data_IF_114733124315
#
_entry.id   IF_114733124315
#
_cell.length_a   1.000
_cell.length_b   1.000
_cell.length_c   1.000
_cell.angle_alpha   90.00
_cell.angle_beta   90.00
_cell.angle_gamma   90.00
#
_symmetry.space_group_name_H-M   'P 1'
#
loop_
_entity.id
_entity.type
_entity.pdbx_description
1 polymer ?
#
# COMPACT_ATOMS: atom_id res chain seq x y z
N UNK A 1 -38.77 -63.75 -12.92
CA UNK A 1 -37.95 -63.96 -14.35
C UNK A 1 -38.32 -62.66 -14.37
N UNK A 2 -37.22 -62.33 -15.33
CA UNK A 2 -37.55 -61.30 -16.58
C UNK A 2 -38.95 -60.51 -16.91
N UNK A 3 -38.71 -59.27 -17.07
CA UNK A 3 -37.80 -58.04 -17.97
C UNK A 3 -38.48 -56.81 -18.03
N UNK A 4 -37.55 -55.64 -17.99
CA UNK A 4 -37.67 -54.66 -18.80
C UNK A 4 -38.29 -54.80 -20.31
N UNK A 5 -39.29 -54.02 -20.37
CA UNK A 5 -38.83 -53.04 -21.58
C UNK A 5 -39.13 -51.78 -21.75
N UNK A 6 -38.14 -50.40 -22.46
CA UNK A 6 -38.57 -49.31 -22.61
C UNK A 6 -39.15 -48.96 -23.82
N UNK A 7 -39.17 -47.53 -24.20
CA UNK A 7 -39.91 -47.12 -25.22
C UNK A 7 -40.85 -45.90 -25.58
N UNK A 8 -40.68 -44.53 -25.67
CA UNK A 8 -40.26 -43.58 -26.64
C UNK A 8 -42.03 -43.20 -27.26
N UNK A 9 -41.74 -41.69 -26.89
CA UNK A 9 -43.12 -41.07 -27.62
C UNK A 9 -42.40 -39.88 -28.04
N UNK A 10 -43.01 -39.51 -29.70
CA UNK A 10 -42.20 -39.10 -30.57
C UNK A 10 -42.93 -37.67 -30.37
N UNK A 11 -42.38 -36.64 -31.29
CA UNK A 11 -42.85 -34.96 -31.27
C UNK A 11 -44.14 -35.04 -32.44
N UNK A 12 -44.96 -34.58 -31.52
CA UNK A 12 -45.65 -33.23 -32.92
C UNK A 12 -46.72 -32.06 -32.52
N UNK A 13 -46.77 -31.25 -32.60
CA UNK A 13 -47.61 -29.87 -32.80
C UNK A 13 -47.72 -29.14 -31.58
N UNK A 14 -47.18 -27.60 -32.15
CA UNK A 14 -47.99 -26.77 -31.62
C UNK A 14 -47.83 -25.25 -32.74
N UNK A 15 -48.32 -24.94 -33.44
CA UNK A 15 -49.39 -23.76 -33.95
C UNK A 15 -49.36 -22.85 -33.09
N UNK A 16 -49.43 -21.28 -33.35
CA UNK A 16 -50.05 -20.25 -33.43
C UNK A 16 -49.35 -19.04 -33.77
N UNK A 17 -49.99 -18.34 -34.62
CA UNK A 17 -50.31 -16.91 -35.12
C UNK A 17 -48.93 -15.58 -35.11
N UNK A 18 -48.30 -15.34 -36.82
CA UNK A 18 -49.09 -14.86 -37.07
C UNK A 18 -48.85 -13.19 -36.81
N UNK A 19 -47.52 -12.92 -37.68
CA UNK A 19 -47.60 -11.43 -36.92
C UNK A 19 -46.00 -10.74 -38.10
N UNK A 20 -47.03 -10.68 -39.08
CA UNK A 20 -45.80 -9.75 -40.05
C UNK A 20 -45.26 -7.92 -39.40
N UNK A 21 -44.12 -7.98 -39.55
CA UNK A 21 -43.58 -6.93 -40.55
C UNK A 21 -42.38 -6.20 -40.22
N UNK A 22 -41.32 -7.09 -40.69
CA UNK A 22 -40.15 -5.93 -41.13
C UNK A 22 -39.98 -4.47 -40.53
N UNK A 23 -38.40 -4.28 -39.39
CA UNK A 23 -37.76 -3.62 -39.21
C UNK A 23 -36.17 -4.11 -39.40
N UNK A 24 -35.48 -3.51 -40.07
CA UNK A 24 -34.08 -3.37 -40.14
C UNK A 24 -33.60 -3.37 -39.03
N UNK A 25 -32.42 -4.38 -38.25
CA UNK A 25 -31.78 -3.49 -37.14
C UNK A 25 -30.12 -3.99 -37.33
N UNK A 26 -29.22 -3.35 -38.03
CA UNK A 26 -27.36 -3.22 -38.25
C UNK A 26 -27.11 -4.23 -37.19
N UNK A 27 -26.53 -4.95 -37.96
CA UNK A 27 -25.34 -5.50 -37.09
C UNK A 27 -23.96 -4.56 -37.06
N UNK A 28 -23.62 -3.86 -35.94
CA UNK A 28 -22.70 -3.00 -35.10
C UNK A 28 -21.83 -4.18 -34.20
N UNK A 29 -21.49 -5.23 -34.49
CA UNK A 29 -20.20 -5.20 -33.36
C UNK A 29 -19.15 -4.50 -33.20
N UNK A 30 -19.60 -3.85 -32.00
CA UNK A 30 -18.42 -2.56 -31.36
C UNK A 30 -16.98 -4.00 -30.60
N UNK A 31 -16.34 -3.98 -31.03
CA UNK A 31 -15.13 -4.49 -30.81
C UNK A 31 -14.51 -3.24 -29.74
N UNK A 32 -14.84 -3.91 -28.34
CA UNK A 32 -14.21 -3.44 -27.11
C UNK A 32 -12.72 -3.89 -27.18
N UNK A 33 -11.44 -2.93 -27.11
CA UNK A 33 -10.59 -3.85 -26.61
C UNK A 33 -10.19 -4.00 -24.98
N UNK A 34 -10.03 -5.42 -24.95
CA UNK A 34 -9.92 -5.85 -23.63
C UNK A 34 -8.58 -5.13 -23.42
N UNK A 35 -8.49 -3.87 -22.16
CA UNK A 35 -7.76 -3.95 -21.53
C UNK A 35 -7.57 -4.72 -20.11
N UNK A 36 -6.71 -5.38 -20.74
CA UNK A 36 -6.25 -6.79 -19.21
C UNK A 36 -5.28 -5.63 -18.42
N UNK A 37 -5.55 -5.55 -16.98
CA UNK A 37 -5.00 -5.02 -16.58
C UNK A 37 -3.42 -5.66 -16.04
N UNK A 38 -2.34 -4.14 -16.47
CA UNK A 38 -1.02 -4.03 -15.74
C UNK A 38 -1.48 -5.21 -14.18
N UNK A 39 -0.39 -6.09 -14.25
CA UNK A 39 -0.16 -6.72 -12.76
C UNK A 39 0.97 -5.70 -12.15
N UNK A 40 0.77 -5.39 -11.19
CA UNK A 40 1.27 -4.79 -9.89
C UNK A 40 2.50 -5.92 -9.94
N UNK A 41 3.78 -5.37 -9.59
CA UNK A 41 5.22 -5.95 -9.19
C UNK A 41 4.72 -7.03 -8.36
N UNK A 42 5.21 -8.01 -8.29
CA UNK A 42 5.61 -9.12 -7.28
C UNK A 42 6.80 -9.03 -6.91
N UNK A 43 6.58 -8.20 -5.55
CA UNK A 43 8.17 -7.96 -4.96
C UNK A 43 8.57 -9.52 -4.37
N UNK A 44 9.74 -10.48 -4.81
CA UNK A 44 10.53 -11.42 -4.56
C UNK A 44 10.44 -12.52 -5.23
N UNK A 45 10.73 -12.71 -6.26
CA UNK A 45 12.19 -13.62 -6.31
C UNK A 45 12.41 -13.30 -8.37
N UNK A 46 14.13 -12.75 -8.20
CA UNK A 46 14.70 -12.89 -9.59
C UNK A 46 14.91 -13.70 -9.53
N UNK A 47 14.66 -14.66 -10.21
CA UNK A 47 15.17 -16.04 -11.24
C UNK A 47 15.79 -15.12 -12.14
N UNK A 48 17.46 -15.12 -12.03
CA UNK A 48 17.93 -14.50 -13.38
C UNK A 48 18.34 -15.99 -14.30
N UNK A 49 17.96 -17.42 -14.22
CA UNK A 49 18.30 -18.36 -14.27
C UNK A 49 17.52 -19.72 -14.39
N UNK A 50 15.93 -19.40 -15.22
CA UNK A 50 15.43 -20.48 -15.45
C UNK A 50 14.89 -21.56 -14.39
N UNK A 51 14.75 -21.45 -13.25
CA UNK A 51 14.35 -21.92 -11.87
C UNK A 51 12.81 -22.25 -11.80
N UNK A 52 11.72 -23.43 -11.66
CA UNK A 52 10.41 -23.07 -11.10
C UNK A 52 10.97 -22.50 -9.55
N UNK A 53 10.05 -21.36 -9.42
CA UNK A 53 10.48 -21.09 -7.96
C UNK A 53 9.29 -22.17 -7.10
N UNK A 54 10.12 -22.78 -6.17
CA UNK A 54 9.08 -23.73 -5.57
C UNK A 54 7.72 -23.30 -4.93
N UNK A 55 6.77 -24.07 -5.33
CA UNK A 55 5.11 -23.59 -5.35
C UNK A 55 5.13 -23.53 -4.20
N UNK A 56 5.05 -22.31 -3.39
CA UNK A 56 4.62 -22.04 -1.63
C UNK A 56 3.26 -22.88 -1.58
N UNK A 57 2.87 -23.69 -1.00
CA UNK A 57 1.82 -24.19 -0.80
C UNK A 57 0.88 -23.40 0.22
N UNK A 58 1.26 -22.42 0.83
CA UNK A 58 0.72 -21.16 1.27
C UNK A 58 1.49 -19.99 1.10
N UNK A 59 0.85 -18.97 1.18
CA UNK A 59 1.03 -17.49 1.14
C UNK A 59 0.80 -16.81 2.14
N UNK A 60 2.07 -16.27 2.86
CA UNK A 60 1.70 -15.45 3.79
C UNK A 60 2.28 -13.64 3.78
N UNK A 61 0.76 -12.85 4.00
CA UNK A 61 0.87 -11.77 3.42
C UNK A 61 0.77 -10.91 4.85
N UNK A 62 1.74 -9.95 5.22
CA UNK A 62 1.08 -8.68 6.17
C UNK A 62 1.18 -7.28 5.76
N UNK A 63 0.63 -6.70 6.65
CA UNK A 63 0.35 -5.04 6.30
C UNK A 63 -0.09 -4.46 7.23
N UNK A 64 0.62 -3.69 7.02
CA UNK A 64 -0.06 -2.33 8.20
C UNK A 64 -1.00 -1.39 7.97
N UNK A 65 -1.62 -0.75 8.96
CA UNK A 65 -3.05 0.29 8.42
C UNK A 65 -2.00 1.60 8.35
N UNK A 66 -2.55 2.09 7.34
CA UNK A 66 -1.70 3.78 7.28
C UNK A 66 -2.66 4.45 7.90
N UNK A 67 -2.04 5.64 8.49
CA UNK A 67 -2.98 6.23 9.64
C UNK A 67 -3.44 7.47 9.20
N UNK A 68 -2.77 7.91 8.52
CA UNK A 68 -3.52 9.02 7.57
C UNK A 68 -4.53 8.50 6.56
N UNK A 69 -4.70 7.25 5.56
CA UNK A 69 -5.50 6.84 4.74
C UNK A 69 -6.57 5.95 5.14
N UNK A 70 -6.22 5.38 6.40
CA UNK A 70 -7.12 4.31 7.02
C UNK A 70 -7.34 3.14 6.07
N UNK A 71 -6.52 3.22 5.30
CA UNK A 71 -6.23 1.72 4.40
C UNK A 71 -4.80 1.00 5.13
N UNK A 72 -4.93 -0.74 4.41
CA UNK A 72 -4.01 -1.17 4.65
C UNK A 72 -3.17 -1.09 3.62
N UNK A 73 -1.67 -1.21 4.00
CA UNK A 73 -0.62 -1.11 2.91
C UNK A 73 0.54 -1.70 3.45
N UNK A 74 1.49 -2.75 2.53
CA UNK A 74 2.71 -3.76 2.52
C UNK A 74 3.81 -3.05 3.25
N UNK A 75 3.61 -1.68 2.96
CA UNK A 75 4.79 -1.33 4.47
C UNK A 75 4.40 0.39 4.53
N UNK A 76 5.04 1.21 5.41
CA UNK A 76 5.22 2.43 5.30
C UNK A 76 6.77 2.64 5.80
N UNK A 77 7.41 3.04 4.38
CA UNK A 77 8.21 4.14 4.99
C UNK A 77 9.00 5.11 5.40
N UNK A 78 9.81 5.87 5.55
CA UNK A 78 10.23 7.16 6.13
C UNK A 78 9.43 8.60 5.51
N UNK A 79 9.22 7.90 3.95
CA UNK A 79 8.76 9.31 3.38
C UNK A 79 7.22 9.18 3.81
N UNK A 80 6.58 7.98 4.03
CA UNK A 80 5.03 7.58 4.09
C UNK A 80 4.57 8.66 5.62
N UNK A 81 3.16 8.24 5.55
CA UNK A 81 2.51 8.99 6.78
C UNK A 81 3.38 8.09 7.96
N UNK A 82 3.44 8.64 9.25
CA UNK A 82 4.07 8.31 10.23
C UNK A 82 2.89 7.87 11.16
N UNK A 83 3.42 7.15 12.66
CA UNK A 83 2.41 6.88 13.39
C UNK A 83 2.71 8.24 14.59
N UNK A 84 2.47 8.35 15.37
CA UNK A 84 2.65 8.96 16.81
C UNK A 84 2.88 8.43 17.81
N UNK A 85 3.79 8.70 19.06
CA UNK A 85 3.44 7.99 20.42
C UNK A 85 2.35 7.59 21.06
N UNK A 86 2.55 6.83 21.15
CA UNK A 86 0.81 5.93 22.19
C UNK A 86 -0.26 6.09 21.02
N UNK A 87 -0.18 6.34 19.68
CA UNK A 87 -1.26 5.50 18.95
C UNK A 87 -1.60 4.33 18.35
N UNK A 88 -2.37 3.77 18.54
CA UNK A 88 -3.22 2.58 18.24
C UNK A 88 -2.61 2.34 16.91
N UNK A 89 -1.89 0.82 16.49
CA UNK A 89 -1.54 0.40 15.27
C UNK A 89 -1.87 -0.76 14.70
N UNK A 90 -2.79 -1.08 13.71
CA UNK A 90 -3.25 -2.02 12.97
C UNK A 90 -2.38 -2.60 11.86
N UNK A 91 -2.31 -4.01 12.64
CA UNK A 91 -1.39 -5.21 11.49
C UNK A 91 -2.88 -6.01 10.95
N UNK A 92 -2.72 -6.30 9.81
CA UNK A 92 -3.71 -6.97 9.29
C UNK A 92 -2.89 -8.82 8.54
N UNK A 93 -2.51 -9.62 9.11
CA UNK A 93 -1.96 -11.18 8.32
C UNK A 93 -2.99 -11.70 7.21
N UNK A 94 -2.77 -11.72 6.30
CA UNK A 94 -3.61 -12.60 5.44
C UNK A 94 -2.85 -14.04 5.08
N UNK A 95 -3.61 -14.96 4.91
CA UNK A 95 -3.03 -16.55 4.72
C UNK A 95 -3.96 -17.19 3.23
N UNK A 96 -3.18 -17.51 2.82
CA UNK A 96 -3.63 -17.88 1.25
C UNK A 96 -2.99 -19.58 0.81
N UNK A 97 -4.17 -20.60 1.34
CA UNK A 97 -3.82 -21.77 0.61
C UNK A 97 -3.55 -21.57 -1.10
N UNK A 98 -2.34 -21.85 -1.56
CA UNK A 98 -1.76 -21.72 -2.59
C UNK A 98 -1.97 -23.20 -3.18
N UNK A 99 -1.71 -24.54 -2.49
CA UNK A 99 -1.97 -25.76 -2.66
C UNK A 99 -3.11 -26.28 -3.37
N UNK A 100 -3.27 -27.66 -3.59
CA UNK A 100 -4.14 -27.96 -4.25
C UNK A 100 -4.85 -28.71 -3.23
N UNK A 101 -4.54 -29.18 -2.04
CA UNK A 101 -5.42 -30.02 -0.78
C UNK A 101 -5.84 -28.98 0.37
N UNK A 102 -6.73 -29.28 0.78
CA UNK A 102 -7.23 -28.26 2.55
C UNK A 102 -6.23 -28.82 3.12
N UNK A 103 -5.67 -27.08 3.80
CA UNK A 103 -4.99 -27.08 4.67
C UNK A 103 -5.85 -27.12 6.34
N UNK A 104 -5.75 -28.41 7.07
CA UNK A 104 -6.67 -28.72 8.34
C UNK A 104 -6.25 -27.83 8.89
N UNK A 105 -5.17 -27.02 9.51
CA UNK A 105 -4.22 -26.16 10.47
C UNK A 105 -2.87 -25.90 10.33
N UNK A 106 -3.06 -24.37 10.27
CA UNK A 106 -1.57 -23.91 9.81
C UNK A 106 -1.55 -23.18 11.33
N UNK A 107 -0.44 -22.72 12.04
CA UNK A 107 -0.29 -22.30 13.10
C UNK A 107 0.92 -21.04 12.60
N UNK A 108 0.15 -19.82 13.01
CA UNK A 108 1.09 -19.02 12.60
C UNK A 108 1.72 -17.72 13.84
N UNK A 109 2.94 -17.23 13.33
CA UNK A 109 3.32 -16.56 14.70
C UNK A 109 3.81 -15.24 14.13
N UNK A 110 3.29 -13.67 15.12
CA UNK A 110 3.85 -12.98 14.80
C UNK A 110 4.54 -12.51 15.78
N UNK A 111 6.00 -11.83 15.42
CA UNK A 111 6.69 -11.31 16.18
C UNK A 111 6.87 -9.75 16.21
N UNK A 112 6.43 -9.19 17.37
CA UNK A 112 5.93 -7.99 17.53
C UNK A 112 7.35 -6.92 17.52
N UNK A 113 7.27 -5.82 16.83
CA UNK A 113 8.14 -4.52 16.49
C UNK A 113 8.82 -4.73 18.14
N UNK A 114 10.21 -3.92 18.16
CA UNK A 114 10.38 -2.70 18.98
C UNK A 114 9.29 -1.77 19.09
N UNK A 115 9.03 -1.23 20.04
CA UNK A 115 8.30 0.54 20.53
C UNK A 115 7.02 -0.09 20.17
N UNK A 116 6.25 -1.40 20.04
CA UNK A 116 4.76 -1.45 19.60
C UNK A 116 4.48 -2.91 20.54
N UNK A 117 3.72 -2.22 21.47
CA UNK A 117 2.97 -3.44 22.64
C UNK A 117 2.05 -4.31 22.28
N UNK A 118 1.57 -5.33 21.99
CA UNK A 118 0.41 -6.03 21.84
C UNK A 118 -0.51 -5.10 22.65
N UNK A 119 -1.95 -5.24 21.83
CA UNK A 119 -3.39 -4.73 22.44
C UNK A 119 -4.17 -6.06 22.64
N UNK A 120 -4.43 -6.69 21.57
CA UNK A 120 -5.29 -7.47 20.96
C UNK A 120 -4.82 -8.34 19.70
N UNK A 121 -5.80 -9.51 19.70
CA UNK A 121 -5.51 -10.08 18.22
C UNK A 121 -6.01 -11.62 18.62
N UNK A 122 -6.15 -12.04 17.34
CA UNK A 122 -6.61 -13.82 17.60
C UNK A 122 -6.09 -14.00 18.29
N UNK A 123 -5.46 -15.48 19.61
CA UNK A 123 -4.27 -15.98 19.79
C UNK A 123 -4.07 -15.70 21.24
N UNK A 124 -2.62 -15.93 21.40
CA UNK A 124 -2.20 -15.74 22.71
C UNK A 124 -0.96 -15.15 22.46
N UNK A 125 -0.28 -13.96 22.98
CA UNK A 125 0.25 -13.26 22.99
C UNK A 125 1.70 -14.08 24.28
N UNK A 126 2.89 -14.03 24.04
CA UNK A 126 4.11 -14.17 24.81
C UNK A 126 4.66 -13.03 25.13
N UNK A 127 4.89 -12.97 26.18
CA UNK A 127 5.60 -11.22 26.40
C UNK A 127 7.04 -11.32 26.27
N UNK A 128 7.06 -12.62 26.65
CA UNK A 128 8.96 -12.93 26.65
C UNK A 128 9.68 -12.99 25.18
N UNK A 129 8.56 -13.75 24.22
CA UNK A 129 9.63 -13.15 22.80
C UNK A 129 9.27 -12.73 22.19
N UNK A 130 8.06 -11.64 22.56
CA UNK A 130 7.15 -10.78 22.12
C UNK A 130 6.46 -11.61 20.57
N UNK A 131 5.66 -12.58 20.72
CA UNK A 131 5.04 -13.00 19.41
C UNK A 131 3.85 -13.44 19.96
N UNK A 132 2.77 -13.22 18.87
CA UNK A 132 1.32 -13.61 19.14
C UNK A 132 1.56 -14.55 18.15
N UNK A 133 0.69 -16.00 18.58
CA UNK A 133 0.55 -17.21 18.20
C UNK A 133 -0.80 -17.61 17.57
N UNK A 134 -1.21 -18.40 17.14
CA UNK A 134 -2.45 -18.66 16.14
C UNK A 134 -3.04 -19.21 15.35
N UNK A 135 -3.99 -19.82 15.27
CA UNK A 135 -4.09 -21.00 14.66
C UNK A 135 -5.16 -20.80 13.58
N UNK A 136 -4.60 -20.77 12.29
CA UNK A 136 -5.85 -20.92 10.95
C UNK A 136 -6.37 -21.70 10.79
N UNK A 137 -7.52 -22.47 10.70
CA UNK A 137 -8.08 -23.89 9.85
C UNK A 137 -8.60 -23.74 9.11
N UNK A 138 -8.85 -25.29 8.05
CA UNK A 138 -10.15 -25.45 7.27
C UNK A 138 -10.09 -24.40 6.23
N UNK A 139 -8.84 -24.20 5.81
CA UNK A 139 -8.15 -23.34 4.74
C UNK A 139 -8.17 -24.17 3.38
N UNK A 140 -9.68 -24.20 2.36
CA UNK A 140 -9.21 -24.70 1.22
C UNK A 140 -8.44 -24.09 0.21
N UNK A 141 -8.05 -24.99 -1.04
CA UNK A 141 -7.96 -24.28 -2.04
C UNK A 141 -8.15 -22.94 -2.65
N UNK A 142 -7.29 -22.07 -2.76
CA UNK A 142 -7.39 -20.62 -3.37
C UNK A 142 -8.15 -20.16 -2.44
N UNK A 143 -8.58 -20.49 -1.23
CA UNK A 143 -9.13 -19.75 -0.04
C UNK A 143 -7.98 -18.62 1.13
N UNK A 144 -8.71 -17.23 1.24
CA UNK A 144 -8.05 -16.04 1.93
C UNK A 144 -8.41 -16.22 3.09
N UNK A 145 -8.12 -16.18 4.35
CA UNK A 145 -8.24 -15.64 5.80
C UNK A 145 -8.01 -14.51 5.74
N UNK A 146 -9.15 -13.73 5.95
CA UNK A 146 -8.62 -12.04 5.91
C UNK A 146 -9.53 -11.45 7.38
N UNK A 147 -10.30 -12.10 7.72
CA UNK A 147 -11.51 -11.67 8.88
C UNK A 147 -11.32 -11.64 10.12
N UNK A 148 -10.27 -12.77 10.86
CA UNK A 148 -9.89 -12.99 12.56
C UNK A 148 -8.23 -12.44 12.64
N UNK A 149 -7.93 -11.90 11.34
CA UNK A 149 -6.48 -11.99 10.93
C UNK A 149 -6.06 -9.90 11.41
N UNK A 150 -6.76 -9.48 12.14
CA UNK A 150 -7.07 -8.18 12.64
C UNK A 150 -5.61 -7.78 14.01
N UNK A 151 -4.80 -7.54 14.03
CA UNK A 151 -4.17 -7.62 15.32
C UNK A 151 -3.99 -5.94 15.43
N UNK A 152 -4.16 -5.90 16.93
CA UNK A 152 -3.54 -4.19 16.92
C UNK A 152 -2.45 -4.10 18.53
N UNK A 153 -1.75 -3.60 18.20
CA UNK A 153 -0.71 -2.49 18.94
C UNK A 153 -1.04 -1.49 19.31
N UNK A 154 0.00 -0.90 20.10
CA UNK A 154 0.35 0.56 20.92
C UNK A 154 1.45 0.69 20.64
N UNK A 155 1.70 1.87 19.78
CA UNK A 155 3.05 2.58 19.81
C UNK A 155 3.48 3.35 21.22
N UNK A 156 4.43 2.81 22.07
CA UNK A 156 5.54 3.31 22.84
C UNK A 156 5.29 4.73 23.30
N UNK A 157 4.97 5.13 24.28
CA UNK A 157 5.43 6.90 24.71
C UNK A 157 6.73 7.17 24.43
N UNK A 158 6.78 8.00 24.19
CA UNK A 158 7.67 9.52 23.71
C UNK A 158 8.80 9.17 23.87
N UNK A 159 8.71 8.94 25.50
CA UNK A 159 10.04 9.25 26.54
C UNK A 159 10.84 7.39 26.01
N UNK A 160 10.36 6.49 25.94
CA UNK A 160 10.46 5.17 25.56
C UNK A 160 11.39 4.95 24.12
N UNK A 161 11.01 5.85 23.04
CA UNK A 161 11.65 6.00 22.01
C UNK A 161 13.05 6.61 21.70
N UNK A 162 13.80 6.04 20.57
CA UNK A 162 15.26 6.98 20.55
C UNK A 162 15.11 8.13 20.52
N UNK A 163 16.38 9.08 21.41
CA UNK A 163 16.15 10.63 21.25
C UNK A 163 17.15 11.24 20.59
N UNK A 164 17.78 10.54 19.80
CA UNK A 164 18.60 11.10 18.68
C UNK A 164 18.13 11.34 17.59
N UNK A 165 17.16 10.45 17.42
CA UNK A 165 16.54 10.62 16.19
C UNK A 165 14.87 11.16 16.02
N UNK A 166 14.64 11.94 15.08
CA UNK A 166 13.16 12.30 14.95
C UNK A 166 11.85 11.26 14.70
N UNK A 167 12.85 10.00 13.58
CA UNK A 167 11.63 9.55 13.07
C UNK A 167 12.65 7.94 13.00
N UNK A 168 11.60 6.99 13.91
CA UNK A 168 12.21 5.45 14.11
C UNK A 168 11.35 4.60 13.28
N UNK A 169 12.01 3.93 12.71
CA UNK A 169 11.28 2.54 11.59
C UNK A 169 11.27 1.41 12.38
N UNK A 170 10.67 0.40 12.52
CA UNK A 170 10.51 -0.89 12.67
C UNK A 170 9.60 -2.02 11.98
N UNK A 171 10.48 -2.79 12.01
CA UNK A 171 9.39 -3.69 11.13
C UNK A 171 8.57 -4.97 12.22
N UNK A 172 7.24 -5.46 11.79
CA UNK A 172 6.58 -6.47 12.43
C UNK A 172 6.94 -7.48 11.58
N UNK A 173 7.57 -9.10 12.06
CA UNK A 173 7.50 -9.92 11.14
C UNK A 173 6.67 -11.13 11.52
N UNK A 174 5.75 -11.34 10.72
CA UNK A 174 5.02 -12.40 10.69
C UNK A 174 5.64 -14.01 9.89
N UNK A 175 5.76 -15.22 10.53
CA UNK A 175 5.97 -16.68 9.16
C UNK A 175 4.77 -17.73 9.81
N UNK A 176 5.14 -18.68 9.45
CA UNK A 176 4.24 -20.34 9.23
C UNK A 176 4.77 -21.20 8.46
N UNK A 177 4.89 -22.13 9.19
CA UNK A 177 5.13 -23.34 8.35
C UNK A 177 4.21 -23.99 7.88
N UNK A 178 4.17 -24.72 6.39
CA UNK A 178 3.43 -26.18 6.48
C UNK A 178 4.14 -26.87 5.45
N UNK A 179 3.85 -28.15 6.28
CA UNK A 179 4.86 -29.29 5.51
C UNK A 179 6.32 -29.11 5.24
N UNK A 180 7.24 -28.46 6.56
CA UNK A 180 8.41 -28.10 6.78
C UNK A 180 8.94 -26.81 5.42
N UNK A 181 8.09 -26.13 4.67
CA UNK A 181 8.12 -24.84 4.16
C UNK A 181 8.12 -23.90 4.79
N UNK A 182 9.07 -23.22 4.81
CA UNK A 182 8.73 -21.44 6.17
C UNK A 182 8.26 -20.68 4.73
N UNK A 183 6.86 -19.95 4.88
CA UNK A 183 6.45 -18.80 4.43
C UNK A 183 6.53 -17.76 5.33
N UNK A 184 7.31 -16.43 5.14
CA UNK A 184 7.18 -15.31 6.20
C UNK A 184 7.09 -14.12 5.06
N UNK A 185 6.68 -13.12 6.18
CA UNK A 185 6.08 -11.26 5.56
C UNK A 185 6.64 -10.52 6.60
N UNK A 186 7.15 -9.48 6.04
CA UNK A 186 7.50 -8.24 7.08
C UNK A 186 6.41 -7.17 6.57
N UNK A 187 6.40 -6.26 7.51
CA UNK A 187 5.67 -5.25 7.56
C UNK A 187 6.18 -3.86 7.88
N UNK A 188 6.88 -3.04 7.36
CA UNK A 188 7.14 -1.23 8.30
C UNK A 188 6.16 -0.60 8.67
N UNK A 189 7.27 0.07 9.67
CA UNK A 189 5.80 1.07 10.34
C UNK A 189 6.99 2.37 10.58
N UNK A 190 7.04 3.85 10.32
CA UNK A 190 7.90 4.56 11.08
C UNK A 190 6.78 5.18 12.07
N UNK A 191 7.52 5.84 13.29
CA UNK A 191 6.89 6.42 14.29
C UNK A 191 8.19 7.73 14.25
N UNK A 192 7.20 8.64 13.99
CA UNK A 192 7.72 10.24 14.35
C UNK A 192 7.26 10.98 15.87
N UNK A 193 8.40 10.96 16.59
CA UNK A 193 8.45 12.06 18.02
C UNK A 193 7.63 13.40 17.00
N UNK A 194 6.45 13.81 18.16
CA UNK A 194 6.05 14.59 18.05
C UNK A 194 6.79 15.95 19.02
N UNK A 195 7.46 16.56 18.33
CA UNK A 195 8.47 17.85 18.60
C UNK A 195 6.97 18.94 18.38
N UNK A 196 6.76 18.89 19.94
CA UNK A 196 6.36 19.95 20.35
C UNK A 196 6.78 21.57 19.62
N UNK A 197 6.45 22.36 19.28
CA UNK A 197 7.63 23.65 19.28
C UNK A 197 8.02 24.00 20.76
N UNK A 198 9.36 22.74 21.21
CA UNK A 198 9.93 22.54 22.41
C UNK A 198 10.84 23.80 22.16
N UNK A 199 10.53 24.31 23.65
CA UNK A 199 12.29 25.03 23.71
C UNK A 199 13.46 24.38 23.29
N UNK A 200 14.01 25.37 22.57
CA UNK A 200 15.26 24.52 22.83
C UNK A 200 15.97 24.31 24.14
N UNK A 201 17.59 23.67 24.04
CA UNK A 201 17.42 23.58 25.58
C UNK A 201 18.25 24.44 26.44
N UNK A 202 17.83 26.17 26.18
CA UNK A 202 17.81 27.58 26.69
C UNK A 202 16.57 27.78 26.92
N UNK A 203 15.57 27.03 26.60
CA UNK A 203 13.62 27.95 27.23
C UNK A 203 13.47 28.78 26.05
N UNK A 204 13.80 28.73 25.01
CA UNK A 204 13.06 29.10 23.32
C UNK A 204 12.28 28.73 22.62
N UNK A 205 11.22 29.17 22.69
CA UNK A 205 10.01 28.67 21.79
C UNK A 205 10.48 28.80 20.26
N UNK A 206 10.72 27.30 19.60
CA UNK A 206 10.69 27.49 18.24
C UNK A 206 9.36 28.10 17.64
N UNK A 207 9.37 28.96 17.07
CA UNK A 207 8.04 29.36 16.11
C UNK A 207 8.74 28.52 14.63
N UNK A 208 7.44 28.08 13.94
CA UNK A 208 7.60 27.82 12.46
C UNK A 208 7.92 28.77 11.73
N UNK A 209 8.91 28.56 10.64
CA UNK A 209 9.29 30.05 9.57
C UNK A 209 7.82 29.96 9.50
N UNK A 210 7.58 31.92 9.61
CA UNK A 210 6.63 32.39 9.09
C UNK A 210 6.39 32.03 7.49
N UNK A 211 5.34 31.72 6.99
CA UNK A 211 5.36 31.28 5.37
C UNK A 211 5.64 32.57 4.79
N UNK A 212 6.96 32.92 3.89
CA UNK A 212 7.20 34.25 3.53
C UNK A 212 6.33 34.67 2.57
N UNK A 213 5.11 35.71 3.43
CA UNK A 213 4.39 36.51 2.60
C UNK A 213 5.42 36.90 1.06
N UNK A 214 5.04 36.26 0.25
CA UNK A 214 6.09 36.78 -1.29
C UNK A 214 6.45 38.06 -1.05
N UNK A 215 8.18 38.55 -0.66
CA UNK A 215 8.58 39.84 -0.69
C UNK A 215 7.93 40.56 -2.35
N UNK A 216 7.43 41.55 -1.75
CA UNK A 216 7.80 42.63 -2.86
C UNK A 216 8.94 42.94 -3.56
N UNK A 217 8.67 42.73 -4.75
CA UNK A 217 10.05 42.80 -5.99
C UNK A 217 10.95 43.70 -5.28
N UNK A 218 12.30 43.78 -4.24
CA UNK A 218 12.68 44.52 -3.92
C UNK A 218 14.09 44.98 -5.03
N UNK A 219 13.71 44.69 -6.64
CA UNK A 219 14.68 45.10 -7.43
C UNK A 219 14.05 46.41 -8.09
N UNK A 220 15.19 47.40 -8.68
CA UNK A 220 14.64 48.22 -8.71
C UNK A 220 14.06 47.67 -10.77
N UNK A 221 12.74 47.96 -10.65
CA UNK A 221 12.11 47.25 -11.41
C UNK A 221 12.38 47.60 -13.06
N UNK A 222 12.94 46.42 -13.77
CA UNK A 222 13.48 45.98 -14.74
C UNK A 222 13.30 47.87 -16.23
N UNK A 223 12.06 48.08 -15.97
CA UNK A 223 11.49 49.60 -16.68
C UNK A 223 12.70 50.58 -16.30
N UNK A 224 13.14 50.44 -14.91
CA UNK A 224 14.46 51.69 -15.09
C UNK A 224 15.73 51.41 -15.64
N UNK A 225 16.00 50.32 -15.85
CA UNK A 225 17.57 49.50 -16.90
C UNK A 225 17.12 49.90 -18.04
N UNK A 226 15.82 49.47 -18.27
CA UNK A 226 15.19 50.01 -20.24
C UNK A 226 15.28 51.92 -20.34
N UNK A 227 15.13 52.57 -19.06
CA UNK A 227 15.12 54.27 -19.17
C UNK A 227 16.94 54.48 -19.76
N UNK A 228 17.77 53.46 -19.24
CA UNK A 228 19.01 53.56 -19.48
C UNK A 228 19.52 53.19 -20.97
N UNK A 229 18.96 52.80 -21.58
CA UNK A 229 18.75 52.43 -23.33
C UNK A 229 19.35 53.65 -24.21
N UNK A 230 18.82 54.84 -24.03
CA UNK A 230 18.65 56.02 -24.61
C UNK A 230 19.94 56.43 -24.66
N UNK A 231 20.23 56.76 -23.20
CA UNK A 231 21.60 57.15 -23.13
C UNK A 231 22.78 57.03 -24.22
N UNK A 232 22.82 54.85 -23.72
CA UNK A 232 23.94 54.44 -24.28
C UNK A 232 24.51 55.08 -26.24
N UNK A 233 23.10 54.99 -26.73
CA UNK A 233 23.07 55.06 -28.31
C UNK A 233 23.28 56.70 -28.67
N UNK A 234 22.85 57.72 -27.90
CA UNK A 234 23.04 59.09 -27.96
C UNK A 234 24.51 59.32 -27.92
N UNK A 235 25.14 58.85 -26.66
CA UNK A 235 27.02 58.92 -26.09
C UNK A 235 27.55 58.38 -27.75
N UNK A 236 27.09 57.04 -28.03
CA UNK A 236 28.06 56.45 -29.77
C UNK A 236 27.70 57.39 -30.76
N UNK A 237 26.59 58.08 -30.46
CA UNK A 237 26.43 58.68 -32.06
C UNK A 237 27.25 60.10 -32.36
N UNK A 238 27.11 60.88 -30.45
CA UNK A 238 27.79 61.70 -30.47
C UNK A 238 29.59 62.00 -30.43
N UNK A 239 29.97 60.62 -30.40
CA UNK A 239 31.49 59.96 -30.42
C UNK A 239 31.72 60.02 -32.11
N UNK A 240 30.73 59.65 -32.99
CA UNK A 240 30.99 59.09 -34.31
C UNK A 240 30.99 61.08 -35.02
N UNK A 241 30.14 61.80 -34.66
CA UNK A 241 30.04 62.89 -34.68
C UNK A 241 31.23 63.89 -34.72
N UNK A 242 31.82 63.92 -33.29
CA UNK A 242 32.93 64.45 -32.72
C UNK A 242 34.63 63.98 -33.61
N UNK A 243 34.49 62.84 -34.14
CA UNK A 243 35.77 61.91 -34.79
C UNK A 243 36.23 62.77 -36.00
N UNK A 244 35.37 63.79 -36.59
CA UNK A 244 35.73 64.37 -38.11
C UNK A 244 35.73 65.16 -37.88
#
# INVERSE_FOLDING_TARGET
>A
MRQLPIASVDMKKRLILGGCAFFAFVLFFAQIPAFAAGQSGQYGCPTQYGGDCPSEEISLIKQVKNPKTNEFVATLENTDAKYTPGQTVSFKIIVKNTGADTIAKITIHDVFPEFVSFVSGPGKFDNNTKTLTFDVTNLKPGEEEKKESIIQGKVADEKTLPSDQGITCVVNHAETTLNGKLSTSDTQLCIEKQVLPGTTKGGLKVFPAPKAKTTPPTGPELFALIGLLPGATLGLFLRKKASK
#
